data_IF_001337835831
#
_entry.id   IF_001337835831
#
_cell.length_a   1.000
_cell.length_b   1.000
_cell.length_c   1.000
_cell.angle_alpha   90.00
_cell.angle_beta   90.00
_cell.angle_gamma   90.00
#
_symmetry.space_group_name_H-M   'P 1'
#
loop_
_entity.id
_entity.type
_entity.pdbx_description
1 polymer ?
#
# COMPACT_ATOMS: atom_id res chain seq x y z
N UNK A 1 16.94 -8.12 1.45
CA UNK A 1 15.62 -8.73 1.99
C UNK A 1 16.14 -9.26 3.53
N UNK A 2 17.37 -9.84 3.48
CA UNK A 2 17.57 -10.24 5.08
C UNK A 2 17.69 -9.38 6.09
N UNK A 3 19.09 -7.98 5.83
CA UNK A 3 19.13 -7.11 6.45
C UNK A 3 18.18 -6.24 6.37
N UNK A 4 17.00 -5.80 6.11
CA UNK A 4 16.11 -4.98 6.17
C UNK A 4 14.48 -6.20 7.33
N UNK A 5 14.95 -6.98 7.19
CA UNK A 5 14.15 -7.95 7.97
C UNK A 5 14.67 -7.90 9.78
N UNK A 6 16.39 -7.84 9.62
CA UNK A 6 17.04 -7.98 10.79
C UNK A 6 16.55 -6.78 11.43
N UNK A 7 16.87 -5.35 10.79
CA UNK A 7 16.87 -4.04 11.05
C UNK A 7 15.29 -4.10 11.90
N UNK A 8 14.12 -4.32 11.39
CA UNK A 8 13.01 -4.44 11.44
C UNK A 8 12.82 -5.36 13.07
N UNK A 9 13.44 -6.67 12.79
CA UNK A 9 13.52 -7.17 14.33
C UNK A 9 14.33 -6.70 15.71
N UNK A 10 15.48 -5.80 15.01
CA UNK A 10 15.94 -5.09 16.19
C UNK A 10 15.52 -3.73 16.79
N UNK A 11 13.89 -3.60 15.80
CA UNK A 11 13.64 -2.46 16.77
C UNK A 11 13.80 -1.22 15.78
N UNK A 12 14.89 -1.04 14.75
CA UNK A 12 15.23 -0.04 13.72
C UNK A 12 14.67 0.20 12.84
N UNK A 13 13.21 0.94 12.82
CA UNK A 13 12.62 0.71 11.74
C UNK A 13 12.95 2.37 10.79
N UNK A 14 13.94 3.01 11.00
CA UNK A 14 14.11 3.94 10.19
C UNK A 14 15.06 3.44 9.38
N UNK A 15 16.40 2.51 10.31
CA UNK A 15 17.24 1.93 9.19
C UNK A 15 16.15 0.95 8.09
N UNK A 16 15.57 0.14 8.55
CA UNK A 16 14.58 -0.86 8.00
C UNK A 16 13.59 -0.02 6.58
N UNK A 17 13.35 1.25 7.15
CA UNK A 17 12.53 1.87 5.83
C UNK A 17 13.57 2.19 4.68
N UNK A 18 15.03 2.97 5.19
CA UNK A 18 15.55 3.85 4.43
C UNK A 18 16.40 2.29 3.72
N UNK A 19 16.42 1.14 3.69
CA UNK A 19 17.34 0.14 3.45
C UNK A 19 15.95 -0.30 2.19
N UNK A 20 14.36 -0.39 2.42
CA UNK A 20 13.63 -1.20 1.85
C UNK A 20 13.30 0.04 0.57
N UNK A 21 13.28 1.35 1.19
CA UNK A 21 13.06 2.32 -0.32
C UNK A 21 14.56 2.48 -1.03
N UNK A 22 15.62 2.09 -0.83
CA UNK A 22 16.49 1.95 -1.49
C UNK A 22 16.49 1.33 -2.03
N UNK A 23 15.91 -0.45 -1.76
CA UNK A 23 15.66 -1.54 -2.55
C UNK A 23 14.71 -1.20 -4.12
N UNK A 24 13.45 -0.72 -3.34
CA UNK A 24 12.85 -0.44 -3.90
C UNK A 24 13.24 0.45 -5.51
N UNK A 25 13.82 1.42 -4.98
CA UNK A 25 14.47 2.49 -5.94
C UNK A 25 15.56 1.75 -6.93
N UNK A 26 16.60 1.20 -6.83
CA UNK A 26 17.11 0.58 -7.21
C UNK A 26 16.41 -0.91 -8.30
N UNK A 27 15.69 -1.42 -7.68
CA UNK A 27 14.91 -2.29 -8.70
C UNK A 27 14.09 -1.54 -9.84
N UNK A 28 13.47 -0.39 -9.30
CA UNK A 28 12.83 0.35 -10.12
C UNK A 28 13.77 1.03 -11.57
N UNK A 29 14.68 1.14 -11.08
CA UNK A 29 16.15 1.77 -11.95
C UNK A 29 16.63 0.68 -13.09
N UNK A 30 16.34 -0.43 -12.43
CA UNK A 30 16.68 -1.48 -13.42
C UNK A 30 16.36 -1.76 -14.58
N UNK A 31 16.72 -3.10 -15.31
CA UNK A 31 16.22 -3.41 -16.27
C UNK A 31 15.24 -4.79 -16.26
N UNK A 32 15.25 -5.29 -14.51
CA UNK A 32 13.76 -6.56 -14.19
C UNK A 32 12.98 -5.49 -13.96
N UNK A 33 12.11 -5.19 -14.72
CA UNK A 33 10.80 -5.08 -14.37
C UNK A 33 9.67 -5.51 -14.06
N UNK A 34 10.34 -6.69 -14.08
CA UNK A 34 9.47 -8.04 -13.30
C UNK A 34 9.81 -7.76 -11.98
N UNK A 35 10.68 -7.54 -11.15
CA UNK A 35 10.81 -7.48 -9.92
C UNK A 35 10.15 -6.12 -9.38
N UNK A 36 10.07 -4.72 -9.81
CA UNK A 36 9.96 -3.83 -8.98
C UNK A 36 8.24 -4.55 -8.45
N UNK A 37 7.22 -4.98 -8.85
CA UNK A 37 6.27 -5.19 -7.82
C UNK A 37 6.48 -6.20 -6.55
N UNK A 38 7.32 -6.83 -6.48
CA UNK A 38 7.88 -7.92 -5.16
C UNK A 38 8.31 -6.50 -4.34
N UNK A 39 9.80 -5.70 -4.65
CA UNK A 39 10.21 -4.71 -4.08
C UNK A 39 9.50 -3.74 -3.68
N UNK A 40 8.19 -3.20 -4.33
CA UNK A 40 7.33 -2.04 -3.78
C UNK A 40 6.58 -3.07 -3.03
N UNK A 41 5.92 -3.86 -2.84
CA UNK A 41 5.48 -4.84 -1.42
C UNK A 41 6.22 -4.81 -0.60
N UNK A 42 7.56 -5.02 -0.47
CA UNK A 42 8.40 -5.35 0.63
C UNK A 42 8.81 -3.60 1.53
N UNK A 43 8.85 -2.64 0.30
CA UNK A 43 8.81 -1.19 0.90
C UNK A 43 7.10 -0.87 1.54
N UNK A 44 6.07 -1.26 0.78
CA UNK A 44 4.91 -1.09 1.40
C UNK A 44 4.92 -1.29 3.17
N UNK A 45 5.54 -2.86 3.07
CA UNK A 45 5.30 -3.58 4.72
C UNK A 45 5.89 -3.08 5.18
N UNK A 46 7.32 -2.37 5.26
CA UNK A 46 7.90 -1.64 5.86
C UNK A 46 7.87 -0.60 6.81
N UNK A 47 7.16 0.02 5.23
CA UNK A 47 5.78 1.59 6.00
C UNK A 47 5.30 1.61 6.88
N UNK A 48 4.29 -0.10 6.87
CA UNK A 48 3.07 -0.52 7.89
C UNK A 48 3.60 -0.90 8.70
N UNK A 49 4.65 -1.26 8.84
CA UNK A 49 5.59 -1.76 10.20
C UNK A 49 6.29 -0.93 11.03
N UNK A 50 6.49 0.30 11.02
CA UNK A 50 7.05 1.32 10.99
C UNK A 50 5.98 2.68 10.89
N UNK A 51 4.67 2.63 11.00
CA UNK A 51 3.31 3.43 11.11
C UNK A 51 3.44 4.30 10.52
N UNK A 52 3.52 4.20 9.13
CA UNK A 52 3.45 5.00 7.95
C UNK A 52 2.48 4.53 7.06
N UNK A 53 1.22 4.35 7.91
CA UNK A 53 0.17 3.87 6.87
C UNK A 53 -0.34 4.26 5.48
N UNK A 54 0.14 5.65 5.50
CA UNK A 54 -0.42 6.57 4.35
C UNK A 54 0.65 5.90 2.61
N UNK A 55 1.46 5.67 3.06
CA UNK A 55 2.79 5.79 2.29
C UNK A 55 2.63 3.92 2.18
N UNK A 56 2.13 3.02 3.33
CA UNK A 56 1.72 2.06 2.70
C UNK A 56 0.97 1.94 1.31
N UNK A 57 0.04 2.22 1.73
CA UNK A 57 -1.49 2.96 1.17
C UNK A 57 -1.21 2.88 -0.61
N UNK A 58 -0.02 3.49 -0.47
CA UNK A 58 0.54 4.39 -2.05
C UNK A 58 1.23 3.36 -2.48
N UNK A 59 2.25 2.79 -2.08
CA UNK A 59 2.99 1.44 -2.53
C UNK A 59 2.22 0.42 -2.46
N UNK A 60 1.39 -0.13 -1.80
CA UNK A 60 0.47 -1.49 -2.17
C UNK A 60 -0.61 -1.29 -3.48
N UNK A 61 -1.16 0.09 -3.94
CA UNK A 61 -2.06 0.34 -4.84
C UNK A 61 -1.11 0.69 -6.09
N UNK A 62 0.18 1.12 -5.89
CA UNK A 62 0.89 0.94 -6.97
C UNK A 62 1.55 -0.24 -7.70
N UNK A 63 1.71 -1.32 -6.22
CA UNK A 63 2.01 -2.79 -6.91
C UNK A 63 1.25 -3.50 -7.37
N UNK A 64 -0.29 -3.31 -7.02
CA UNK A 64 -1.59 -4.16 -7.53
C UNK A 64 -1.63 -4.51 -9.12
N UNK A 65 -1.46 -3.22 -9.64
CA UNK A 65 -1.79 -3.72 -11.07
C UNK A 65 -0.50 -4.12 -11.65
N UNK A 66 0.49 -3.94 -11.36
CA UNK A 66 2.29 -4.16 -12.03
C UNK A 66 2.19 -5.48 -11.76
N UNK A 67 1.25 -6.85 -11.10
CA UNK A 67 1.06 -8.22 -10.97
C UNK A 67 0.69 -8.58 -12.30
N UNK A 68 0.73 -8.70 -13.62
CA UNK A 68 0.16 -9.08 -14.77
C UNK A 68 -0.07 -10.08 -15.03
N UNK A 69 -1.10 -11.23 -15.13
CA UNK A 69 -1.26 -12.36 -14.91
C UNK A 69 -1.52 -13.03 -13.57
N UNK A 70 -1.38 -12.41 -12.70
CA UNK A 70 -1.52 -12.51 -11.67
C UNK A 70 -2.35 -12.43 -10.05
N UNK A 71 -3.24 -12.87 -10.70
CA UNK A 71 -4.67 -12.42 -9.82
C UNK A 71 -4.76 -12.22 -8.54
N UNK A 72 -3.81 -13.43 -8.25
CA UNK A 72 -4.13 -13.43 -6.37
C UNK A 72 -3.06 -12.33 -5.76
N UNK A 73 -2.05 -12.31 -6.85
CA UNK A 73 -0.81 -11.21 -5.87
C UNK A 73 -1.85 -9.74 -5.98
N UNK A 74 -2.22 -9.67 -7.33
CA UNK A 74 -3.10 -8.41 -7.28
C UNK A 74 -4.09 -8.18 -6.24
N UNK A 75 -4.81 -9.43 -6.18
CA UNK A 75 -5.86 -9.31 -5.31
C UNK A 75 -5.30 -8.90 -3.38
N UNK A 76 -4.12 -9.30 -3.27
CA UNK A 76 -3.12 -9.53 -2.16
C UNK A 76 -3.18 -8.06 -1.88
N UNK A 77 -2.18 -7.37 -2.76
CA UNK A 77 -1.74 -6.18 -2.78
C UNK A 77 -3.13 -4.87 -2.52
N UNK A 78 -3.98 -5.30 -3.38
CA UNK A 78 -5.68 -3.85 -2.91
C UNK A 78 -5.58 -4.35 -1.99
N UNK A 79 -6.06 -5.57 -0.96
CA UNK A 79 -6.20 -6.06 -0.22
C UNK A 79 -5.52 -5.22 1.29
N UNK A 80 -4.29 -5.50 1.11
CA UNK A 80 -3.01 -4.83 1.61
C UNK A 80 -2.91 -3.39 1.83
N UNK A 81 -3.42 -2.56 0.25
CA UNK A 81 -3.44 -1.01 0.28
C UNK A 81 -4.80 -0.61 1.46
N UNK A 82 -5.73 -1.18 1.09
CA UNK A 82 -7.03 -1.18 2.37
C UNK A 82 -7.22 -1.62 3.33
N UNK A 83 -6.21 -2.55 3.77
CA UNK A 83 -5.98 -2.59 5.02
C UNK A 83 -5.21 -1.60 5.69
N UNK A 84 -3.81 -0.94 5.58
CA UNK A 84 -3.43 0.35 5.60
C UNK A 84 -3.84 1.40 5.62
N UNK A 85 -4.84 1.19 4.84
CA UNK A 85 -5.92 2.66 4.52
C UNK A 85 -6.75 2.54 5.79
N UNK A 86 -7.01 1.25 6.90
CA UNK A 86 -8.03 1.37 7.55
C UNK A 86 -7.46 1.88 8.87
N UNK A 87 -5.77 2.31 9.03
CA UNK A 87 -5.43 2.74 9.78
C UNK A 87 -4.37 4.21 9.88
N UNK A 88 -5.17 4.68 8.65
CA UNK A 88 -4.80 6.35 8.51
C UNK A 88 -5.93 6.80 9.62
N UNK A 89 -5.27 7.89 10.62
CA UNK A 89 -6.14 8.39 11.59
C UNK A 89 -6.67 9.65 11.43
N UNK A 90 -6.07 10.07 10.54
CA UNK A 90 -6.94 11.75 9.97
C UNK A 90 -7.31 11.37 8.64
N UNK A 91 -9.00 12.19 9.30
CA UNK A 91 -10.00 11.66 8.06
C UNK A 91 -9.79 12.17 6.77
N UNK A 92 -9.21 13.61 6.33
CA UNK A 92 -9.05 14.19 5.34
C UNK A 92 -8.03 13.61 4.56
N UNK A 93 -7.21 12.74 5.45
CA UNK A 93 -6.12 12.13 4.29
C UNK A 93 -6.64 10.96 4.25
N UNK A 94 -7.33 10.03 5.60
CA UNK A 94 -7.95 8.84 4.73
C UNK A 94 -8.45 8.94 3.75
N UNK A 95 -9.44 10.42 3.36
CA UNK A 95 -10.60 10.67 2.33
C UNK A 95 -10.03 10.61 0.78
N UNK A 96 -9.00 11.58 0.87
CA UNK A 96 -7.52 11.38 -0.32
C UNK A 96 -7.21 10.01 -0.33
N UNK A 97 -6.79 9.71 0.33
CA UNK A 97 -5.89 7.57 -0.08
C UNK A 97 -7.26 7.17 -0.39
N UNK A 98 -8.80 7.28 0.01
CA UNK A 98 -9.74 6.12 -0.58
C UNK A 98 -9.53 6.18 -2.41
N UNK A 99 -9.25 6.96 -3.01
CA UNK A 99 -9.25 6.72 -3.77
C UNK A 99 -7.89 6.40 -4.76
N UNK A 100 -7.01 6.48 -4.02
CA UNK A 100 -5.55 5.46 -4.33
C UNK A 100 -5.83 4.44 -4.14
N UNK A 101 -6.63 3.94 -3.37
CA UNK A 101 -7.69 2.09 -3.10
C UNK A 101 -8.24 1.72 -3.52
N UNK A 102 -9.47 2.58 -4.13
CA UNK A 102 -10.28 2.16 -5.43
C UNK A 102 -9.65 1.95 -6.67
N UNK A 103 -8.32 2.91 -7.08
CA UNK A 103 -7.39 2.33 -8.32
C UNK A 103 -6.88 0.81 -8.35
N UNK A 104 -5.91 0.53 -6.60
CA UNK A 104 -5.82 -1.15 -6.46
C UNK A 104 -7.24 -2.11 -6.88
N UNK A 105 -8.47 -1.77 -6.51
CA UNK A 105 -9.46 -2.43 -7.13
C UNK A 105 -9.87 -2.76 -8.45
N UNK A 106 -9.38 -1.76 -9.41
CA UNK A 106 -9.81 -1.48 -10.32
C UNK A 106 -9.99 -2.85 -11.45
N UNK A 107 -8.69 -3.24 -11.34
CA UNK A 107 -8.93 -4.67 -11.89
C UNK A 107 -9.88 -5.94 -11.53
N UNK A 108 -10.37 -5.70 -10.31
CA UNK A 108 -11.28 -6.85 -9.04
C UNK A 108 -12.38 -6.33 -8.86
N UNK A 109 -13.26 -5.95 -9.76
CA UNK A 109 -14.18 -5.56 -9.99
C UNK A 109 -15.52 -6.26 -8.98
N UNK A 110 -15.61 -7.42 -8.76
CA UNK A 110 -16.15 -8.15 -7.89
C UNK A 110 -15.92 -8.51 -6.77
N UNK A 111 -14.54 -7.73 -6.43
CA UNK A 111 -14.33 -8.05 -4.99
C UNK A 111 -14.73 -7.19 -3.64
N UNK A 112 -15.28 -7.75 -2.46
CA UNK A 112 -16.05 -7.19 -1.83
C UNK A 112 -15.48 -5.74 -1.04
N UNK A 113 -14.18 -5.72 -0.68
CA UNK A 113 -13.20 -5.06 -0.67
C UNK A 113 -13.66 -3.16 -1.49
N UNK A 114 -14.01 -3.36 -2.15
CA UNK A 114 -13.91 -2.50 -3.64
C UNK A 114 -15.26 -1.88 -3.14
N UNK A 115 -16.17 -2.21 -2.32
CA UNK A 115 -17.90 -1.46 -2.13
C UNK A 115 -17.62 -1.22 -0.78
N UNK A 116 -16.61 -2.09 0.09
CA UNK A 116 -16.36 -1.26 1.98
C UNK A 116 -15.84 0.08 1.84
N UNK A 117 -14.38 -0.09 0.50
CA UNK A 117 -13.99 1.33 0.24
C UNK A 117 -14.98 2.35 -0.09
N UNK A 118 -15.77 2.07 -0.68
CA UNK A 118 -16.63 3.81 -1.22
C UNK A 118 -18.03 3.80 -0.24
N UNK A 119 -18.04 2.63 0.32
CA UNK A 119 -18.62 2.95 2.12
C UNK A 119 -18.31 3.64 2.51
N UNK A 120 -17.12 3.29 2.88
CA UNK A 120 -16.32 4.52 4.23
C UNK A 120 -16.03 5.76 3.90
N UNK A 121 -15.64 6.30 2.26
CA UNK A 121 -15.59 7.53 1.13
C UNK A 121 -16.90 7.65 1.39
N UNK A 122 -17.73 7.76 1.53
CA UNK A 122 -19.42 8.14 1.63
C UNK A 122 -19.48 8.86 2.95
N UNK A 123 -19.50 7.52 4.01
CA UNK A 123 -19.16 8.09 5.01
C UNK A 123 -18.17 9.36 5.86
N UNK A 124 -16.66 9.40 5.15
CA UNK A 124 -15.52 10.67 5.66
C UNK A 124 -16.21 11.40 4.85
N UNK A 125 -16.54 11.21 3.55
CA UNK A 125 -17.07 12.75 3.01
C UNK A 125 -17.90 13.84 3.68
N UNK A 126 -19.52 13.03 4.02
CA UNK A 126 -20.22 13.27 5.34
C UNK A 126 -19.60 13.92 6.61
N UNK A 127 -18.65 13.60 7.21
CA UNK A 127 -17.99 14.14 8.18
C UNK A 127 -17.46 14.94 8.02
N UNK A 128 -16.52 15.05 6.80
CA UNK A 128 -16.05 16.31 6.64
C UNK A 128 -16.59 17.71 6.10
N UNK A 129 -18.26 17.41 5.80
CA UNK A 129 -18.82 18.24 5.85
C UNK A 129 -19.03 18.80 6.16
N UNK A 130 -19.56 18.47 7.20
CA UNK A 130 -20.21 19.09 8.76
C UNK A 130 -19.42 19.49 9.87
N UNK A 131 -18.12 19.25 9.82
CA UNK A 131 -16.98 20.07 10.42
C UNK A 131 -16.66 21.37 9.84
#
# INVERSE_FOLDING_TARGET
MAEIARSLRAGDGERAMTLAAALDATVEAGTDQRAVPAAREVHAYVALMTDRPGLAVELYADAAPAWVGRPEETARMARNAHYSWLRVAEPRSAYDLGEVVLRAYATLPDDPGREAVRDRMRALRSRLSDG
#
